data_IF_073057705471
#
_entry.id   IF_073057705471
#
_cell.length_a   1.000
_cell.length_b   1.000
_cell.length_c   1.000
_cell.angle_alpha   90.00
_cell.angle_beta   90.00
_cell.angle_gamma   90.00
#
_symmetry.space_group_name_H-M   'P 1'
#
loop_
_entity.id
_entity.type
_entity.pdbx_description
1 polymer ?
#
# COMPACT_ATOMS: atom_id res chain seq x y z
N UNK A 1 58.98 2.17 -5.92
CA UNK A 1 57.74 2.50 -4.89
C UNK A 1 56.63 2.91 -5.71
N UNK A 2 56.06 1.44 -4.72
CA UNK A 2 54.56 0.94 -5.28
C UNK A 2 53.36 1.78 -4.40
N UNK A 3 52.62 2.48 -4.74
CA UNK A 3 51.75 3.12 -3.81
C UNK A 3 50.50 2.11 -3.93
N UNK A 4 50.30 1.82 -2.82
CA UNK A 4 49.33 1.14 -2.34
C UNK A 4 48.00 2.25 -1.93
N UNK A 5 47.19 1.93 -3.04
CA UNK A 5 45.66 2.23 -3.39
C UNK A 5 45.02 2.21 -1.99
N UNK A 6 44.56 2.62 -1.46
CA UNK A 6 43.67 3.01 -0.02
C UNK A 6 42.60 3.19 -0.65
N UNK A 7 41.82 2.06 -1.12
CA UNK A 7 40.23 2.01 -1.30
C UNK A 7 39.50 2.27 -0.40
N UNK A 8 38.54 3.01 0.03
CA UNK A 8 38.16 3.53 1.26
C UNK A 8 36.98 2.90 1.14
N UNK A 9 36.54 1.49 1.09
CA UNK A 9 35.08 0.85 1.28
C UNK A 9 34.90 1.61 2.58
N UNK A 10 33.87 2.34 2.37
CA UNK A 10 32.51 3.20 2.75
C UNK A 10 31.26 2.10 3.05
N UNK A 11 31.54 1.26 4.10
CA UNK A 11 30.36 -0.23 4.48
C UNK A 11 29.58 0.69 5.08
N UNK A 12 28.50 1.59 4.59
CA UNK A 12 27.14 2.17 5.12
C UNK A 12 26.46 1.08 5.24
N UNK A 13 26.57 0.87 6.69
CA UNK A 13 25.83 0.31 7.70
C UNK A 13 24.12 0.52 7.25
N UNK A 14 23.35 -0.53 6.38
CA UNK A 14 22.08 -0.07 6.13
C UNK A 14 21.31 -0.55 7.68
N UNK A 15 21.31 0.40 8.94
CA UNK A 15 20.29 0.13 9.82
C UNK A 15 18.92 -0.48 9.10
N UNK A 16 18.91 -1.57 8.75
CA UNK A 16 17.02 -1.87 9.16
C UNK A 16 16.74 -1.73 10.20
N UNK A 17 16.00 -0.95 10.17
CA UNK A 17 14.63 -0.28 11.43
C UNK A 17 13.58 -1.29 11.58
N UNK A 18 13.80 -2.45 12.13
CA UNK A 18 12.20 -2.78 12.44
C UNK A 18 11.31 -2.08 12.63
N UNK A 19 10.49 -1.51 11.82
CA UNK A 19 9.30 -0.66 12.44
C UNK A 19 8.46 -1.57 13.06
N UNK A 20 7.87 -1.72 14.06
CA UNK A 20 6.86 -2.37 14.56
C UNK A 20 5.50 -2.36 13.58
N UNK A 21 5.35 -3.14 12.68
CA UNK A 21 4.55 -2.97 11.23
C UNK A 21 3.21 -3.74 11.69
N UNK A 22 2.16 -3.59 11.49
CA UNK A 22 1.04 -4.48 11.08
C UNK A 22 1.04 -5.49 10.00
N UNK A 23 0.84 -6.40 10.54
CA UNK A 23 0.70 -7.83 9.39
C UNK A 23 -0.66 -8.26 9.05
N UNK A 24 -0.84 -7.60 7.38
CA UNK A 24 -2.30 -8.23 7.36
C UNK A 24 -2.17 -10.40 7.27
N UNK A 25 -3.28 -10.24 7.98
CA UNK A 25 -3.16 -11.83 8.10
C UNK A 25 -3.52 -13.06 7.18
N UNK A 26 -3.62 -12.67 6.35
CA UNK A 26 -4.03 -13.43 4.83
C UNK A 26 -2.74 -13.72 4.22
N UNK A 27 -2.12 -12.53 3.46
CA UNK A 27 -0.66 -12.69 2.85
C UNK A 27 0.25 -12.58 3.99
N UNK A 28 0.70 -12.12 5.03
CA UNK A 28 1.74 -12.01 5.76
C UNK A 28 2.34 -10.72 5.27
N UNK A 29 1.74 -9.93 4.74
CA UNK A 29 2.11 -8.70 4.38
C UNK A 29 2.63 -7.88 5.48
N UNK A 30 3.59 -7.24 5.82
CA UNK A 30 4.37 -6.23 7.10
C UNK A 30 3.42 -4.48 5.99
N UNK A 31 2.76 -4.03 6.68
CA UNK A 31 2.59 -2.77 6.66
C UNK A 31 3.13 -1.60 7.71
N UNK A 32 3.48 -0.48 7.15
CA UNK A 32 4.50 0.26 8.37
C UNK A 32 3.22 1.27 9.75
N UNK A 33 3.67 1.04 10.77
CA UNK A 33 2.33 1.83 11.69
C UNK A 33 1.70 3.24 11.31
N UNK A 34 3.00 3.60 10.66
CA UNK A 34 2.95 5.09 9.64
C UNK A 34 3.19 5.67 8.71
N UNK A 35 3.01 6.06 7.62
CA UNK A 35 3.00 6.51 6.06
C UNK A 35 3.00 8.02 5.98
N UNK A 36 4.06 8.55 5.98
CA UNK A 36 4.10 9.88 5.76
C UNK A 36 4.09 10.94 6.67
N UNK A 37 3.71 10.30 7.85
CA UNK A 37 3.59 10.76 9.30
C UNK A 37 1.78 10.49 9.87
N UNK A 38 0.97 9.72 8.43
CA UNK A 38 -0.11 9.36 8.80
C UNK A 38 -0.09 7.95 9.31
N UNK A 39 -1.13 7.72 10.74
CA UNK A 39 -0.94 5.90 10.71
C UNK A 39 -1.98 5.12 9.91
N UNK A 40 -1.74 4.05 9.78
CA UNK A 40 -2.39 3.41 9.04
C UNK A 40 -3.67 2.67 9.83
N UNK A 41 -5.07 2.63 9.33
CA UNK A 41 -6.34 3.01 9.80
C UNK A 41 -6.97 1.91 9.55
N UNK A 42 -6.56 1.15 8.43
CA UNK A 42 -7.22 -0.31 7.62
C UNK A 42 -6.51 -1.15 6.69
N UNK A 43 -6.64 -2.55 6.88
CA UNK A 43 -5.73 -3.22 6.01
C UNK A 43 -7.04 -4.55 5.12
N UNK A 44 -6.52 -4.92 4.09
CA UNK A 44 -7.33 -5.71 3.26
C UNK A 44 -6.46 -6.12 2.41
N UNK A 45 -7.34 -6.78 1.47
CA UNK A 45 -7.03 -8.15 0.56
C UNK A 45 -7.26 -7.83 -0.49
N UNK A 46 -7.26 -7.56 -2.16
CA UNK A 46 -8.00 -8.02 -2.98
C UNK A 46 -7.67 -9.45 -3.76
N UNK A 47 -8.37 -10.05 -3.87
CA UNK A 47 -8.29 -11.38 -4.40
C UNK A 47 -8.83 -11.57 -5.93
N UNK A 48 -8.53 -12.52 -6.91
CA UNK A 48 -8.94 -12.74 -7.84
C UNK A 48 -9.08 -14.55 -7.96
N UNK A 49 -10.60 -14.60 -7.18
CA UNK A 49 -10.56 -16.47 -7.50
C UNK A 49 -9.71 -16.90 -6.29
N UNK A 50 -8.77 -17.76 -6.54
CA UNK A 50 -7.66 -18.45 -5.30
C UNK A 50 -6.83 -17.45 -4.75
N UNK A 51 -6.45 -16.53 -5.44
CA UNK A 51 -5.26 -15.67 -5.84
C UNK A 51 -5.07 -14.55 -4.84
N UNK A 52 -4.34 -14.16 -3.87
CA UNK A 52 -4.13 -12.64 -3.09
C UNK A 52 -3.09 -12.03 -4.48
N UNK A 53 -4.06 -11.04 -4.70
CA UNK A 53 -3.16 -10.32 -5.91
C UNK A 53 -2.41 -9.37 -5.10
N UNK A 54 -2.62 -8.37 -4.10
CA UNK A 54 -2.17 -7.51 -3.15
C UNK A 54 -2.79 -7.33 -1.77
N UNK A 55 -2.12 -7.02 -0.82
CA UNK A 55 -2.55 -6.16 0.12
C UNK A 55 -2.49 -4.99 0.05
N UNK A 56 -3.80 -4.15 0.73
CA UNK A 56 -4.09 -2.69 0.64
C UNK A 56 -3.76 -2.52 2.04
N UNK A 57 -3.02 -0.93 2.55
CA UNK A 57 -3.10 -0.21 3.45
C UNK A 57 -3.76 0.78 3.36
N UNK A 58 -4.49 1.81 4.39
CA UNK A 58 -4.93 3.14 4.35
C UNK A 58 -4.31 3.78 4.96
N UNK A 59 -3.69 5.10 5.38
CA UNK A 59 -3.07 5.88 6.02
C UNK A 59 -4.48 7.52 5.23
N UNK A 60 -4.84 7.70 6.00
CA UNK A 60 -6.52 8.99 5.71
C UNK A 60 -6.39 8.66 4.07
N UNK A 61 -5.91 9.77 3.34
CA UNK A 61 -5.85 10.31 2.05
C UNK A 61 -5.00 9.21 1.52
N UNK A 62 -4.11 8.09 1.72
CA UNK A 62 -2.77 7.96 1.38
C UNK A 62 -3.25 5.81 1.46
N UNK A 63 -3.18 5.37 -0.20
CA UNK A 63 -3.11 4.13 -0.09
C UNK A 63 -1.60 3.16 -0.29
N UNK A 64 -1.80 2.22 0.40
CA UNK A 64 -0.13 1.91 0.21
C UNK A 64 -0.64 0.36 -0.80
N UNK A 65 -0.51 -0.08 -2.20
CA UNK A 65 -0.31 -1.19 -2.33
C UNK A 65 0.84 -2.08 -1.97
N UNK A 66 0.21 -3.23 -1.54
CA UNK A 66 1.77 -4.15 -2.00
C UNK A 66 1.93 -5.62 -2.64
N UNK A 67 2.32 -5.88 -3.71
CA UNK A 67 2.06 -6.97 -4.44
C UNK A 67 2.39 -8.41 -3.97
N UNK A 68 1.18 -9.30 -3.46
CA UNK A 68 1.47 -10.65 -3.42
C UNK A 68 1.97 -11.78 -4.54
N UNK A 69 1.48 -10.78 -5.74
CA UNK A 69 1.57 -11.71 -6.81
C UNK A 69 2.04 -10.94 -8.42
N UNK A 70 2.48 -11.06 -9.08
CA UNK A 70 3.43 -10.17 -10.00
C UNK A 70 2.38 -9.66 -11.12
N UNK A 71 2.08 -8.57 -11.73
CA UNK A 71 1.26 -8.33 -12.36
C UNK A 71 1.86 -7.37 -13.22
N UNK A 72 1.70 -7.44 -14.97
CA UNK A 72 2.39 -6.69 -15.46
C UNK A 72 1.64 -5.28 -15.89
N UNK A 73 2.34 -4.17 -16.31
CA UNK A 73 1.64 -2.93 -16.37
C UNK A 73 0.41 -2.76 -16.49
N UNK A 74 0.36 -3.28 -17.85
CA UNK A 74 -0.75 -2.60 -18.69
C UNK A 74 -2.03 -3.39 -18.09
N UNK A 75 -2.03 -4.35 -17.39
CA UNK A 75 -2.43 -5.33 -16.79
C UNK A 75 -3.17 -4.72 -15.41
N UNK A 76 -2.07 -3.91 -14.76
CA UNK A 76 -2.74 -3.03 -13.31
C UNK A 76 -3.31 -1.78 -14.16
N UNK A 77 -2.32 -1.34 -14.42
CA UNK A 77 -3.20 0.10 -14.78
C UNK A 77 -4.76 0.04 -15.26
N UNK A 78 -4.40 -1.03 -16.52
CA UNK A 78 -6.38 -1.22 -16.92
C UNK A 78 -7.49 -1.54 -15.71
N UNK A 79 -6.93 -2.38 -15.21
CA UNK A 79 -7.43 -2.83 -13.09
C UNK A 79 -8.10 -2.17 -12.59
N UNK A 80 -7.54 -1.02 -12.49
CA UNK A 80 -7.32 0.15 -11.28
C UNK A 80 -8.25 1.28 -12.61
N UNK A 81 -8.14 1.46 -13.68
CA UNK A 81 -8.82 2.34 -15.04
C UNK A 81 -10.19 1.77 -14.68
N UNK A 82 -10.73 0.48 -15.19
CA UNK A 82 -11.69 -0.10 -14.77
C UNK A 82 -12.32 0.15 -13.92
N UNK A 83 -11.88 -0.05 -12.02
CA UNK A 83 -12.53 -0.05 -11.11
C UNK A 83 -12.80 1.91 -10.76
N UNK A 84 -11.99 2.28 -11.79
CA UNK A 84 -12.14 3.96 -11.62
C UNK A 84 -13.65 4.06 -12.56
N UNK A 85 -13.76 3.58 -13.43
CA UNK A 85 -14.98 3.93 -14.99
C UNK A 85 -16.24 4.29 -14.05
N UNK A 86 -16.59 3.15 -12.98
CA UNK A 86 -17.78 3.87 -12.59
C UNK A 86 -17.96 4.96 -11.28
N UNK A 87 -16.66 5.03 -10.75
CA UNK A 87 -16.55 6.53 -10.20
C UNK A 87 -16.06 7.62 -10.54
N UNK A 88 -15.58 7.26 -11.62
CA UNK A 88 -14.84 9.09 -12.32
C UNK A 88 -15.40 8.87 -13.48
N UNK A 89 -16.27 10.33 -13.50
CA UNK A 89 -17.06 9.91 -14.86
C UNK A 89 -15.96 11.04 -16.21
N UNK A 90 -14.94 11.12 -15.65
CA UNK A 90 -13.90 11.88 -16.93
C UNK A 90 -12.97 10.51 -17.25
N UNK A 91 -13.49 10.25 -18.04
CA UNK A 91 -12.85 9.39 -18.84
C UNK A 91 -11.31 9.84 -19.33
N UNK A 92 -11.04 11.27 -19.49
CA UNK A 92 -9.91 11.71 -19.91
C UNK A 92 -8.71 11.70 -18.72
N UNK A 93 -9.42 11.76 -17.40
CA UNK A 93 -8.33 11.38 -16.42
C UNK A 93 -7.91 9.97 -16.02
N UNK A 94 -9.21 9.10 -16.07
CA UNK A 94 -8.45 7.98 -15.98
C UNK A 94 -7.63 7.54 -17.30
N UNK A 95 -7.48 7.67 -18.41
CA UNK A 95 -7.00 7.63 -19.41
C UNK A 95 -4.88 8.12 -18.87
N UNK A 96 -5.10 9.62 -18.60
CA UNK A 96 -3.82 10.20 -18.12
C UNK A 96 -3.65 9.36 -17.07
N UNK A 97 -4.06 8.96 -15.87
CA UNK A 97 -4.18 8.01 -14.79
C UNK A 97 -3.49 6.75 -15.17
N UNK A 98 -4.17 5.86 -16.32
CA UNK A 98 -3.45 4.65 -16.36
C UNK A 98 -2.09 4.81 -17.28
N UNK A 99 -1.99 5.97 -17.80
CA UNK A 99 -0.35 6.02 -18.99
C UNK A 99 0.35 6.11 -18.16
N UNK A 100 0.03 7.21 -17.03
CA UNK A 100 1.07 8.24 -15.72
C UNK A 100 1.35 6.60 -14.95
N UNK A 101 0.65 5.40 -14.55
CA UNK A 101 0.56 4.25 -13.99
C UNK A 101 1.68 3.56 -14.58
N UNK A 102 1.37 2.98 -16.37
CA UNK A 102 1.66 2.50 -16.82
C UNK A 102 3.52 2.71 -17.14
N UNK A 103 3.66 4.19 -17.60
CA UNK A 103 4.81 4.68 -17.45
C UNK A 103 6.04 4.57 -16.05
N UNK A 104 5.39 4.03 -14.40
CA UNK A 104 5.97 4.21 -13.49
C UNK A 104 6.14 2.97 -13.36
N UNK A 105 5.57 2.24 -14.25
CA UNK A 105 5.85 0.50 -13.97
C UNK A 105 6.13 -0.20 -15.55
N UNK A 106 7.61 -0.20 -15.35
CA UNK A 106 8.45 -0.38 -16.63
C UNK A 106 8.35 -1.89 -16.94
N UNK A 107 8.82 -2.32 -16.03
CA UNK A 107 8.71 -4.20 -15.64
C UNK A 107 7.46 -4.72 -15.00
N UNK A 108 6.75 -3.86 -15.14
CA UNK A 108 5.32 -4.09 -14.20
C UNK A 108 5.21 -4.14 -12.59
N UNK A 109 4.19 -4.86 -12.37
CA UNK A 109 4.61 -4.49 -10.53
C UNK A 109 4.64 -6.16 -10.15
N UNK A 110 5.85 -6.77 -10.23
CA UNK A 110 6.20 -7.74 -9.82
C UNK A 110 5.95 -8.16 -8.34
N UNK A 111 5.76 -9.20 -7.48
CA UNK A 111 5.84 -9.33 -6.24
C UNK A 111 6.35 -8.73 -5.30
N UNK A 112 6.14 -8.26 -4.02
CA UNK A 112 6.87 -7.39 -3.12
C UNK A 112 7.00 -5.95 -3.41
N UNK A 113 6.66 -5.27 -4.92
CA UNK A 113 6.19 -3.97 -5.59
C UNK A 113 5.39 -3.28 -4.24
N UNK A 114 5.58 -2.00 -4.12
CA UNK A 114 4.90 -1.10 -3.09
C UNK A 114 4.48 -0.05 -4.01
N UNK A 115 2.89 -0.20 -4.29
CA UNK A 115 2.57 1.07 -5.04
C UNK A 115 1.61 1.84 -4.35
N UNK A 116 2.23 3.01 -4.22
CA UNK A 116 1.21 3.93 -3.01
C UNK A 116 1.00 5.12 -4.25
N UNK A 117 -0.76 5.53 -3.68
CA UNK A 117 -1.16 6.43 -3.89
C UNK A 117 -1.26 7.09 -2.59
N UNK A 118 -1.53 8.84 -3.25
CA UNK A 118 -1.64 9.75 -2.63
C UNK A 118 -2.98 10.44 -2.82
N UNK A 119 -4.21 10.69 -2.51
CA UNK A 119 -5.25 11.36 -3.15
C UNK A 119 -5.05 12.53 -2.56
N UNK A 120 -4.40 13.08 -1.84
CA UNK A 120 -4.25 14.56 -0.91
C UNK A 120 -4.14 15.71 -1.95
N UNK A 121 -4.78 16.95 -1.81
CA UNK A 121 -4.38 18.02 -2.80
C UNK A 121 -4.97 17.91 -3.69
N UNK A 122 -6.08 16.92 -4.38
CA UNK A 122 -6.92 17.27 -5.31
C UNK A 122 -6.46 16.48 -6.72
N UNK A 123 -5.78 15.58 -6.69
CA UNK A 123 -5.25 14.42 -7.49
C UNK A 123 -5.23 13.46 -6.90
N UNK A 124 -4.22 12.44 -7.90
CA UNK A 124 -3.54 11.28 -7.36
C UNK A 124 -2.24 10.79 -7.72
N UNK A 125 -1.21 11.54 -6.54
CA UNK A 125 0.46 11.35 -6.93
C UNK A 125 0.00 9.75 -6.68
N UNK A 126 1.31 9.19 -7.68
CA UNK A 126 1.90 7.79 -7.69
C UNK A 126 3.35 7.69 -7.00
N UNK A 127 3.29 6.83 -6.40
CA UNK A 127 4.99 6.24 -5.76
C UNK A 127 5.10 4.83 -5.74
N UNK A 128 6.47 4.30 -6.75
CA UNK A 128 6.61 3.39 -6.86
C UNK A 128 8.19 2.99 -5.99
N UNK A 129 7.66 2.19 -4.89
CA UNK A 129 8.98 1.50 -4.28
C UNK A 129 9.79 2.82 -3.32
N UNK A 130 9.22 4.23 -2.69
CA UNK A 130 8.62 5.04 -2.43
C UNK A 130 9.40 6.12 -3.23
N UNK A 131 9.58 5.81 -4.87
CA UNK A 131 9.94 6.90 -5.92
C UNK A 131 8.86 7.39 -6.16
N UNK A 132 8.49 8.44 -6.14
CA UNK A 132 7.18 9.21 -6.95
C UNK A 132 7.81 9.07 -8.85
N UNK A 133 6.76 8.70 -9.62
CA UNK A 133 6.52 8.75 -10.57
C UNK A 133 5.66 9.34 -11.51
N UNK A 134 5.16 9.99 -10.67
CA UNK A 134 4.29 10.89 -11.54
C UNK A 134 2.47 11.66 -10.46
N UNK A 135 2.05 12.29 -11.32
CA UNK A 135 0.44 12.51 -10.73
C UNK A 135 -0.38 13.02 -11.81
N UNK A 136 -1.42 12.59 -11.31
CA UNK A 136 -2.64 12.89 -12.12
C UNK A 136 -3.84 13.76 -11.41
N UNK A 137 -3.64 15.48 -11.59
CA UNK A 137 -4.82 16.20 -11.27
C UNK A 137 -6.08 16.14 -10.82
N UNK A 138 -7.08 15.92 -10.29
CA UNK A 138 -8.51 15.76 -11.12
C UNK A 138 -9.20 15.64 -9.15
N UNK A 139 -10.03 16.53 -8.99
CA UNK A 139 -10.58 16.06 -7.68
C UNK A 139 -11.71 14.68 -7.86
N UNK A 140 -12.23 14.79 -8.88
CA UNK A 140 -13.03 13.65 -9.50
C UNK A 140 -12.18 12.48 -9.08
N UNK A 141 -10.88 12.32 -9.32
CA UNK A 141 -10.37 11.54 -10.27
C UNK A 141 -9.69 10.43 -8.58
N UNK A 142 -9.22 11.85 -7.42
CA UNK A 142 -8.95 11.52 -6.52
C UNK A 142 -9.86 11.20 -5.53
N UNK A 143 -11.48 11.50 -5.70
CA UNK A 143 -12.27 10.70 -4.75
C UNK A 143 -12.41 9.74 -5.25
N UNK A 144 -12.64 9.53 -6.43
CA UNK A 144 -13.22 8.32 -7.19
C UNK A 144 -11.93 7.08 -6.68
N UNK A 145 -10.61 7.58 -6.72
CA UNK A 145 -10.19 6.24 -6.55
C UNK A 145 -9.76 5.91 -4.26
N UNK A 146 -9.82 7.01 -3.93
CA UNK A 146 -10.21 6.20 -2.32
C UNK A 146 -11.73 5.49 -2.99
N UNK A 147 -12.58 6.09 -3.36
CA UNK A 147 -13.91 5.17 -3.46
C UNK A 147 -14.05 3.29 -4.00
N UNK A 148 -12.53 3.69 -4.63
CA UNK A 148 -12.24 1.78 -4.82
C UNK A 148 -11.94 0.98 -3.92
N UNK A 149 -11.50 1.57 -2.28
CA UNK A 149 -11.92 0.42 -1.03
C UNK A 149 -12.87 1.14 -0.20
N UNK A 150 -13.07 2.57 -0.47
CA UNK A 150 -13.88 2.87 0.87
C UNK A 150 -15.73 2.98 0.53
N UNK A 151 -16.07 2.86 -0.34
CA UNK A 151 -17.46 2.60 -1.30
C UNK A 151 -18.32 1.38 -0.91
N UNK A 152 -19.50 1.53 -0.93
CA UNK A 152 -20.19 0.39 -0.63
C UNK A 152 -20.06 -1.13 -1.95
N UNK A 153 -19.01 -0.77 -3.22
CA UNK A 153 -18.51 -1.55 -4.46
C UNK A 153 -16.79 -1.72 -4.05
N UNK A 154 -16.31 -1.31 -2.93
CA UNK A 154 -15.25 -1.80 -2.66
C UNK A 154 -14.17 -3.24 -3.16
N UNK A 155 -13.46 -3.20 -4.49
CA UNK A 155 -12.95 -4.24 -4.57
C UNK A 155 -12.45 -5.12 -3.24
N UNK A 156 -11.98 -5.05 -2.15
CA UNK A 156 -11.97 -6.13 -1.04
C UNK A 156 -12.62 -4.95 0.47
N UNK A 157 -12.66 -6.35 1.72
CA UNK A 157 -13.09 -5.80 2.05
C UNK A 157 -11.72 -5.24 3.14
N UNK A 158 -11.77 -3.65 3.68
CA UNK A 158 -10.98 -3.24 4.51
C UNK A 158 -11.42 -4.09 6.00
N UNK A 159 -10.45 -3.91 6.90
CA UNK A 159 -10.86 -4.19 8.45
C UNK A 159 -9.94 -2.88 9.28
N UNK A 160 -10.75 -2.18 10.37
CA UNK A 160 -9.45 -1.86 11.25
C UNK A 160 -8.53 -2.27 11.21
N UNK A 161 -7.26 -1.50 11.59
CA UNK A 161 -6.25 -2.32 12.59
C UNK A 161 -6.38 -2.65 13.91
N UNK A 162 -7.61 -1.76 14.79
CA UNK A 162 -7.57 -1.83 16.00
C UNK A 162 -8.63 -3.79 16.31
N UNK A 163 -9.35 -4.16 14.90
CA UNK A 163 -9.82 -5.56 15.07
C UNK A 163 -8.89 -6.86 15.15
N UNK A 164 -7.46 -6.24 14.48
CA UNK A 164 -6.87 -7.57 14.70
C UNK A 164 -6.01 -7.73 16.15
N UNK A 165 -7.19 -8.75 16.82
CA UNK A 165 -6.31 -9.33 17.68
C UNK A 165 -5.32 -8.69 18.67
N UNK A 166 -5.96 -8.35 20.06
CA UNK A 166 -5.00 -8.65 21.32
C UNK A 166 -5.18 -10.14 21.67
N UNK A 167 -3.51 -10.59 21.15
CA UNK A 167 -3.13 -11.94 21.70
C UNK A 167 -2.50 -11.64 23.29
N UNK A 168 -4.00 -12.11 24.44
CA UNK A 168 -3.15 -12.81 26.07
C UNK A 168 -2.51 -11.93 26.46
N UNK A 169 -3.38 -11.21 27.56
CA UNK A 169 -2.38 -11.25 29.04
C UNK A 169 -3.06 -11.76 29.85
N UNK A 170 -2.93 -13.04 30.32
CA UNK A 170 -3.30 -13.79 31.30
C UNK A 170 -2.90 -13.32 32.54
N UNK A 171 -3.59 -12.64 33.39
CA UNK A 171 -4.03 -12.13 34.65
C UNK A 171 -4.68 -13.19 35.55
N UNK A 172 -3.14 -13.50 36.24
CA UNK A 172 -4.09 -14.55 37.11
C UNK A 172 -4.86 -14.03 38.14
N UNK A 173 -6.05 -14.17 38.27
CA UNK A 173 -7.11 -14.14 39.40
C UNK A 173 -6.74 -14.98 40.92
N UNK A 174 -5.74 -14.97 41.54
CA UNK A 174 -6.06 -14.98 42.90
C UNK A 174 -7.22 -15.09 43.71
N UNK A 175 -7.42 -15.75 43.89
CA UNK A 175 -8.67 -16.18 44.87
C UNK A 175 -7.99 -16.08 46.23
N UNK A 176 -9.13 -14.67 46.98
CA UNK A 176 -9.26 -14.20 47.86
C UNK A 176 -10.24 -14.98 48.69
N UNK A 177 -9.58 -16.14 49.62
CA UNK A 177 -10.25 -16.59 50.54
C UNK A 177 -9.94 -15.71 51.60
N UNK A 178 -11.18 -15.28 52.29
CA UNK A 178 -11.51 -14.82 53.27
C UNK A 178 -11.98 -15.92 54.47
N UNK A 179 -11.67 -15.79 56.07
CA UNK A 179 -12.38 -16.79 56.95
C UNK A 179 -13.44 -16.71 57.05
#
# INVERSE_FOLDING_TARGET
MRGINAVLVVLATLVASASAGFTEARTGIAFPDKLGGKPLNRLGVRTKGPIKVYAVGEYGDTFLLQMSYGVGAAKMSAALGDALKPRCGDSKLIADFEACLTKGLPNGAPKGTKLQFDTSGGGVGISVNGKSVGSVSGKPLASAFSGIYCDGNAVCKMNSVDDVGSDGEVGGGEKFITP
#
